data_IF_550657619074
#
_entry.id   IF_550657619074
#
_cell.length_a   1.000
_cell.length_b   1.000
_cell.length_c   1.000
_cell.angle_alpha   90.00
_cell.angle_beta   90.00
_cell.angle_gamma   90.00
#
_symmetry.space_group_name_H-M   'P 1'
#
loop_
_entity.id
_entity.type
_entity.pdbx_description
1 polymer ?
#
# COMPACT_ATOMS: atom_id res chain seq x y z
N UNK A 1 -54.75 -37.94 -18.59
CA UNK A 1 -53.92 -37.32 -18.95
C UNK A 1 -53.24 -36.17 -18.10
N UNK A 2 -54.56 -35.15 -17.84
CA UNK A 2 -53.83 -34.12 -17.56
C UNK A 2 -53.19 -33.91 -16.01
N UNK A 3 -53.95 -35.03 -14.72
CA UNK A 3 -52.84 -35.22 -13.63
C UNK A 3 -51.97 -35.87 -13.72
N UNK A 4 -51.33 -36.89 -14.69
CA UNK A 4 -50.08 -37.79 -14.68
C UNK A 4 -49.43 -36.47 -15.65
N UNK A 5 -49.38 -35.93 -16.41
CA UNK A 5 -48.77 -34.83 -17.02
C UNK A 5 -48.33 -33.77 -15.54
N UNK A 6 -48.69 -33.40 -14.99
CA UNK A 6 -48.64 -32.29 -13.70
C UNK A 6 -47.46 -33.11 -13.03
N UNK A 7 -48.08 -34.08 -12.44
CA UNK A 7 -47.27 -34.71 -11.63
C UNK A 7 -45.86 -35.41 -12.21
N UNK A 8 -45.77 -35.53 -13.32
CA UNK A 8 -44.09 -35.88 -14.58
C UNK A 8 -43.23 -34.64 -14.14
N UNK A 9 -44.46 -33.38 -14.49
CA UNK A 9 -43.30 -32.20 -14.49
C UNK A 9 -43.08 -31.51 -13.04
N UNK A 10 -43.50 -31.87 -11.67
CA UNK A 10 -43.21 -32.07 -10.84
C UNK A 10 -42.05 -32.32 -10.32
N UNK A 11 -42.02 -33.55 -10.57
CA UNK A 11 -41.01 -35.26 -10.47
C UNK A 11 -39.70 -34.30 -11.53
N UNK A 12 -39.92 -33.99 -12.60
CA UNK A 12 -38.34 -32.81 -13.28
C UNK A 12 -38.16 -31.98 -12.84
N UNK A 13 -38.92 -31.34 -12.56
CA UNK A 13 -39.07 -29.77 -12.02
C UNK A 13 -38.18 -30.20 -10.23
N UNK A 14 -38.56 -30.89 -9.41
CA UNK A 14 -37.47 -31.29 -8.16
C UNK A 14 -36.33 -31.90 -8.46
N UNK A 15 -36.34 -32.86 -9.52
CA UNK A 15 -34.94 -33.37 -9.99
C UNK A 15 -33.93 -32.46 -11.01
N UNK A 16 -34.76 -31.37 -11.14
CA UNK A 16 -33.55 -30.24 -11.93
C UNK A 16 -33.13 -29.80 -10.58
N UNK A 17 -33.86 -29.09 -9.49
CA UNK A 17 -33.09 -28.23 -8.16
C UNK A 17 -32.69 -29.02 -7.35
N UNK A 18 -32.73 -30.61 -7.88
CA UNK A 18 -32.01 -31.33 -6.53
C UNK A 18 -30.56 -31.54 -7.65
N UNK A 19 -30.23 -31.65 -9.03
CA UNK A 19 -29.13 -31.42 -9.71
C UNK A 19 -28.81 -30.12 -9.95
N UNK A 20 -29.05 -28.81 -9.59
CA UNK A 20 -28.55 -27.46 -9.12
C UNK A 20 -27.64 -27.60 -8.49
N UNK A 21 -26.51 -28.02 -8.48
CA UNK A 21 -25.03 -27.70 -7.46
C UNK A 21 -24.62 -26.40 -7.28
N UNK A 22 -25.43 -25.73 -6.30
CA UNK A 22 -24.07 -24.23 -5.79
C UNK A 22 -23.03 -24.75 -5.31
N UNK A 23 -22.07 -24.75 -6.19
CA UNK A 23 -21.06 -24.58 -5.97
C UNK A 23 -20.48 -23.26 -5.26
N UNK A 24 -20.20 -23.01 -3.92
CA UNK A 24 -19.71 -21.86 -2.90
C UNK A 24 -18.78 -21.13 -3.20
N UNK A 25 -18.73 -20.14 -4.45
CA UNK A 25 -18.49 -19.26 -5.19
C UNK A 25 -17.70 -18.10 -4.07
N UNK A 26 -16.43 -18.62 -3.59
CA UNK A 26 -15.72 -18.03 -2.64
C UNK A 26 -15.09 -17.35 -3.31
N UNK A 27 -14.93 -15.96 -3.25
CA UNK A 27 -14.41 -14.78 -3.93
C UNK A 27 -13.30 -14.82 -3.14
N UNK A 28 -11.54 -15.12 -3.30
CA UNK A 28 -10.61 -14.74 -2.65
C UNK A 28 -10.19 -13.45 -2.42
N UNK A 29 -9.89 -12.94 -1.81
CA UNK A 29 -9.76 -11.75 -2.34
C UNK A 29 -8.30 -11.16 -2.79
N UNK A 30 -8.91 -10.59 -4.11
CA UNK A 30 -7.37 -10.31 -4.65
C UNK A 30 -6.26 -9.44 -3.87
N UNK A 31 -5.31 -9.87 -3.60
CA UNK A 31 -3.62 -9.84 -3.05
C UNK A 31 -3.36 -8.51 -3.79
N UNK A 32 -2.72 -7.25 -2.86
CA UNK A 32 -1.93 -6.46 -3.94
C UNK A 32 -0.77 -6.06 -3.37
N UNK A 33 -0.43 -6.71 -3.66
CA UNK A 33 0.98 -6.99 -2.94
C UNK A 33 2.48 -5.96 -3.96
N UNK A 34 2.49 -4.63 -2.73
CA UNK A 34 3.24 -3.53 -2.89
C UNK A 34 4.90 -4.36 -2.50
N UNK A 35 5.32 -5.07 -3.99
CA UNK A 35 6.63 -5.49 -3.90
C UNK A 35 8.45 -5.17 -4.53
N UNK A 36 7.51 -3.69 -4.63
CA UNK A 36 8.54 -2.29 -5.71
C UNK A 36 8.52 -1.02 -5.09
N UNK A 37 9.37 -0.16 -4.88
CA UNK A 37 9.35 1.17 -4.78
C UNK A 37 8.67 1.75 -5.76
N UNK A 38 8.29 1.29 -7.12
CA UNK A 38 7.75 2.12 -8.10
C UNK A 38 6.42 1.82 -8.13
N UNK A 39 5.43 0.56 -7.19
CA UNK A 39 4.33 0.59 -7.22
C UNK A 39 4.00 1.59 -5.76
N UNK A 40 4.48 1.74 -5.02
CA UNK A 40 4.64 2.19 -3.50
C UNK A 40 4.40 3.70 -4.14
N UNK A 41 5.06 4.49 -5.00
CA UNK A 41 5.42 5.62 -5.86
C UNK A 41 3.61 6.04 -6.28
N UNK A 42 3.87 4.95 -7.07
CA UNK A 42 2.33 4.89 -8.06
C UNK A 42 1.06 5.24 -7.24
N UNK A 43 0.84 4.46 -6.31
CA UNK A 43 0.13 4.55 -4.93
C UNK A 43 -0.02 5.62 -4.51
N UNK A 44 0.79 6.38 -4.01
CA UNK A 44 1.08 7.91 -3.59
C UNK A 44 0.29 8.74 -4.54
N UNK A 45 1.55 8.77 -5.59
CA UNK A 45 0.48 9.44 -6.98
C UNK A 45 -0.88 9.54 -6.87
N UNK A 46 -1.27 8.07 -7.11
CA UNK A 46 -2.78 8.01 -7.31
C UNK A 46 -3.57 8.58 -6.42
N UNK A 47 -3.62 8.31 -4.92
CA UNK A 47 -3.81 9.01 -4.22
C UNK A 47 -3.75 10.77 -3.84
N UNK A 48 -2.82 11.39 -4.44
CA UNK A 48 -2.70 12.70 -4.69
C UNK A 48 -3.84 13.39 -5.69
N UNK A 49 -3.21 12.67 -6.93
CA UNK A 49 -4.54 12.84 -7.90
C UNK A 49 -6.13 12.60 -7.70
N UNK A 50 -6.21 12.28 -6.71
CA UNK A 50 -7.68 11.78 -6.19
C UNK A 50 -7.71 12.72 -5.51
N UNK A 51 -7.24 13.70 -4.58
CA UNK A 51 -7.64 14.83 -3.86
C UNK A 51 -7.02 16.07 -4.72
N UNK A 52 -7.10 16.07 -6.13
CA UNK A 52 -6.20 17.29 -7.01
C UNK A 52 -5.43 17.91 -6.95
N UNK A 53 -4.05 17.46 -6.34
CA UNK A 53 -2.97 16.96 -5.88
C UNK A 53 -2.16 16.74 -7.70
N UNK A 54 -0.68 17.60 -7.55
CA UNK A 54 -0.03 17.02 -8.46
C UNK A 54 0.74 15.96 -8.37
N UNK A 55 0.92 15.06 -9.07
CA UNK A 55 2.03 13.87 -8.78
C UNK A 55 3.41 14.15 -8.33
N UNK A 56 4.18 13.50 -7.16
CA UNK A 56 5.32 13.66 -7.57
C UNK A 56 6.63 13.11 -8.18
N UNK A 57 7.52 13.63 -7.86
CA UNK A 57 8.60 13.35 -8.93
C UNK A 57 9.34 12.16 -8.45
N UNK A 58 10.24 11.35 -8.61
CA UNK A 58 11.49 10.73 -7.56
C UNK A 58 12.38 11.56 -7.96
N UNK A 59 13.27 12.19 -6.93
CA UNK A 59 14.87 12.24 -7.17
C UNK A 59 16.18 10.49 -6.47
N UNK A 60 16.75 11.06 -7.11
CA UNK A 60 17.57 9.56 -6.81
C UNK A 60 18.03 9.66 -5.53
N UNK A 61 18.37 10.91 -4.92
CA UNK A 61 19.30 11.11 -3.70
C UNK A 61 18.12 10.91 -2.76
N UNK A 62 16.82 10.84 -3.11
CA UNK A 62 15.43 10.59 -2.32
C UNK A 62 15.48 9.00 -2.19
N UNK A 63 15.22 8.71 -3.38
CA UNK A 63 15.49 7.09 -3.27
C UNK A 63 16.74 6.49 -2.90
N UNK A 64 17.54 6.68 -3.06
CA UNK A 64 18.75 6.64 -1.69
C UNK A 64 18.52 6.55 -0.27
N UNK A 65 18.48 7.55 0.13
CA UNK A 65 17.89 7.99 1.73
C UNK A 65 16.93 6.88 1.83
N UNK A 66 15.84 6.76 1.21
CA UNK A 66 14.65 5.65 1.79
C UNK A 66 15.39 4.04 1.83
N UNK A 67 15.85 3.97 0.75
CA UNK A 67 16.75 2.60 0.60
C UNK A 67 17.79 2.22 1.68
N UNK A 68 18.52 2.91 2.59
CA UNK A 68 19.16 3.18 3.50
C UNK A 68 18.77 3.05 5.26
N UNK A 69 17.53 3.86 4.96
CA UNK A 69 16.89 4.23 6.24
C UNK A 69 16.22 2.50 6.07
N UNK A 70 15.35 2.28 5.49
CA UNK A 70 14.95 0.53 5.33
C UNK A 70 16.14 -0.40 5.61
N UNK A 71 17.01 -0.34 5.06
CA UNK A 71 18.09 -1.65 5.21
C UNK A 71 18.66 -1.39 7.07
N UNK A 72 18.59 0.10 7.37
CA UNK A 72 19.01 0.29 8.52
C UNK A 72 18.25 0.19 9.89
N UNK A 73 16.81 0.00 9.41
CA UNK A 73 16.04 -0.19 10.50
C UNK A 73 16.18 -2.31 10.27
N UNK A 74 15.94 -2.46 9.14
CA UNK A 74 16.06 -4.11 8.99
C UNK A 74 17.27 -5.14 9.76
N UNK A 75 18.22 -4.30 9.64
CA UNK A 75 19.61 -4.29 10.32
C UNK A 75 19.46 -4.73 11.86
N UNK A 76 19.01 -3.59 11.99
CA UNK A 76 18.97 -3.06 14.04
C UNK A 76 17.57 -3.68 14.57
N UNK A 77 16.89 -4.27 13.58
CA UNK A 77 14.89 -4.81 14.26
C UNK A 77 14.51 -3.23 14.98
N UNK A 78 15.24 -2.15 14.88
CA UNK A 78 14.31 -1.04 15.16
C UNK A 78 13.48 0.02 13.99
N UNK A 79 12.49 0.26 14.40
CA UNK A 79 11.86 2.00 13.55
C UNK A 79 11.90 2.61 13.94
N UNK A 80 12.37 3.46 13.33
CA UNK A 80 13.11 4.79 13.90
C UNK A 80 13.18 6.21 13.00
N UNK A 81 12.92 7.20 13.29
CA UNK A 81 13.36 8.19 12.50
C UNK A 81 15.19 9.08 12.25
N UNK A 82 15.60 8.45 13.26
CA UNK A 82 17.27 8.66 13.26
C UNK A 82 17.79 7.79 12.57
N UNK A 83 18.71 8.02 11.66
CA UNK A 83 19.91 7.55 11.27
C UNK A 83 21.34 6.56 11.79
N UNK A 84 21.63 6.19 11.07
CA UNK A 84 22.96 5.40 11.66
C UNK A 84 24.11 6.76 12.18
N UNK A 85 24.29 6.39 13.44
CA UNK A 85 25.22 7.54 13.95
C UNK A 85 24.71 8.76 14.74
N UNK A 86 23.50 8.25 14.80
CA UNK A 86 21.92 9.53 15.31
C UNK A 86 21.98 11.03 14.66
N UNK A 87 22.18 10.70 13.55
CA UNK A 87 21.89 12.03 13.11
C UNK A 87 20.67 11.94 12.18
N UNK A 88 20.34 13.47 11.88
CA UNK A 88 18.98 13.48 11.65
C UNK A 88 18.71 13.08 10.04
N UNK A 89 17.27 13.15 9.53
CA UNK A 89 17.24 12.81 8.09
C UNK A 89 17.24 14.50 7.19
N UNK A 90 17.85 15.24 7.97
CA UNK A 90 17.64 16.30 7.56
C UNK A 90 19.40 16.35 6.78
N UNK A 91 19.63 15.90 7.95
CA UNK A 91 21.74 16.26 7.93
C UNK A 91 22.35 15.16 7.39
N UNK A 92 21.71 13.84 6.97
CA UNK A 92 21.44 13.18 5.33
C UNK A 92 21.39 13.38 4.49
N UNK A 93 20.29 14.08 3.93
CA UNK A 93 19.82 15.06 2.63
C UNK A 93 20.88 16.08 2.52
N UNK A 94 21.56 16.72 3.71
CA UNK A 94 22.40 17.70 3.11
C UNK A 94 24.23 17.19 3.10
N UNK A 95 24.26 16.08 3.36
CA UNK A 95 25.89 15.51 3.65
C UNK A 95 25.66 14.53 1.73
N UNK A 96 24.23 14.22 1.43
CA UNK A 96 24.50 13.43 0.22
C UNK A 96 23.78 14.34 -1.21
N UNK A 97 24.53 16.18 -0.85
CA UNK A 97 23.93 17.19 -1.44
C UNK A 97 22.32 17.61 -1.82
N UNK A 98 21.71 16.79 -1.21
CA UNK A 98 19.83 17.01 -1.39
C UNK A 98 19.75 18.61 -1.25
N UNK A 99 19.00 19.43 -2.28
CA UNK A 99 19.02 21.41 -2.11
C UNK A 99 17.73 21.32 -1.02
N UNK A 100 17.70 21.24 -0.10
CA UNK A 100 16.19 21.51 1.19
C UNK A 100 15.89 22.82 0.66
N UNK A 101 14.52 22.76 0.52
CA UNK A 101 13.91 24.51 1.02
C UNK A 101 13.93 24.83 2.38
N UNK A 102 13.12 25.67 2.16
CA UNK A 102 12.93 26.85 3.77
C UNK A 102 13.88 26.71 4.62
N UNK A 103 13.66 27.23 5.95
CA UNK A 103 14.74 27.43 6.90
C UNK A 103 15.29 26.21 7.64
N UNK A 104 16.75 25.92 7.00
CA UNK A 104 17.73 24.52 7.58
C UNK A 104 17.92 24.73 9.41
N UNK A 105 17.62 26.16 9.88
CA UNK A 105 18.04 25.70 11.09
C UNK A 105 16.69 25.38 11.87
N UNK A 106 15.43 25.11 11.05
CA UNK A 106 14.75 24.15 11.54
C UNK A 106 14.32 22.94 10.88
N UNK A 107 15.35 22.37 9.77
CA UNK A 107 15.38 21.19 9.25
C UNK A 107 14.96 21.41 7.91
N UNK A 108 14.55 22.54 7.62
CA UNK A 108 14.09 22.54 6.29
C UNK A 108 12.99 21.72 5.43
N UNK A 109 11.62 21.90 4.77
CA UNK A 109 10.86 21.11 4.00
C UNK A 109 11.21 19.97 3.82
N UNK A 110 11.05 18.93 4.63
CA UNK A 110 10.69 17.52 4.18
C UNK A 110 10.08 16.96 5.09
N UNK A 111 9.29 15.84 4.64
CA UNK A 111 8.55 14.64 5.59
C UNK A 111 8.72 13.18 5.15
N UNK A 112 8.73 12.48 6.02
CA UNK A 112 9.32 11.29 6.13
C UNK A 112 7.86 10.43 6.51
N UNK A 113 7.63 9.47 5.79
CA UNK A 113 6.58 8.21 6.33
C UNK A 113 7.66 7.01 6.42
N UNK A 114 7.10 6.27 7.67
CA UNK A 114 7.70 4.74 7.94
C UNK A 114 6.84 3.92 8.14
N UNK A 115 7.09 2.72 7.05
CA UNK A 115 6.26 1.39 7.79
C UNK A 115 7.12 0.10 7.62
N UNK A 116 6.59 -0.54 8.71
CA UNK A 116 7.37 -2.01 8.78
C UNK A 116 6.05 -3.12 8.96
N UNK A 117 6.07 -4.14 8.38
CA UNK A 117 5.72 -5.28 8.15
C UNK A 117 6.23 -6.52 8.28
N UNK A 118 5.74 -7.79 9.03
CA UNK A 118 6.55 -8.98 8.70
C UNK A 118 6.08 -9.92 7.68
N UNK A 119 6.02 -9.35 6.46
CA UNK A 119 5.76 -10.00 4.93
C UNK A 119 5.19 -8.92 4.01
N UNK A 120 5.30 -8.70 2.96
CA UNK A 120 4.86 -8.35 1.39
C UNK A 120 3.96 -7.21 2.08
N UNK A 121 3.78 -6.12 1.86
CA UNK A 121 2.59 -4.65 2.12
C UNK A 121 1.61 -5.60 0.66
N UNK A 122 0.37 -6.17 1.51
CA UNK A 122 -0.97 -6.06 0.98
C UNK A 122 -2.06 -5.50 1.21
N UNK A 123 -2.11 -4.19 0.22
CA UNK A 123 -2.76 -2.90 0.58
C UNK A 123 -2.93 -2.64 -0.93
N UNK A 124 -4.37 -1.84 -1.18
CA UNK A 124 -5.05 -1.90 -2.31
C UNK A 124 -4.67 -0.19 -1.75
N UNK A 125 -3.41 0.46 -2.54
CA UNK A 125 -3.02 2.31 -2.64
C UNK A 125 -2.28 2.22 -1.45
N UNK A 126 -2.35 3.76 -0.82
CA UNK A 126 -1.37 3.96 0.39
C UNK A 126 -1.79 3.09 1.43
N UNK A 127 -0.75 2.89 2.17
CA UNK A 127 -0.32 1.92 3.38
C UNK A 127 -1.83 2.88 4.76
N UNK A 128 -2.51 1.89 4.96
CA UNK A 128 -3.96 2.51 6.36
C UNK A 128 -2.89 2.95 7.57
N UNK A 129 -1.92 2.98 7.83
CA UNK A 129 -0.84 3.33 8.90
C UNK A 129 -0.67 4.82 8.16
N UNK A 130 -0.61 5.30 7.44
CA UNK A 130 -0.13 6.38 6.53
C UNK A 130 -1.18 7.69 6.36
N UNK A 131 -2.67 7.05 6.59
CA UNK A 131 -4.16 8.03 5.96
C UNK A 131 -4.33 8.49 7.66
N UNK A 132 -3.37 8.68 8.70
CA UNK A 132 -3.81 10.23 9.55
C UNK A 132 -3.05 10.93 9.30
N UNK A 133 -3.31 11.89 10.21
CA UNK A 133 -3.32 13.54 10.25
C UNK A 133 -1.88 13.78 10.51
N UNK A 134 -0.91 12.81 10.86
CA UNK A 134 0.70 13.30 10.71
C UNK A 134 1.03 12.50 9.61
N UNK A 135 0.87 11.70 8.78
CA UNK A 135 1.07 10.78 7.83
C UNK A 135 0.96 11.65 6.22
N UNK A 136 -0.83 11.94 6.72
CA UNK A 136 -1.44 13.00 5.45
C UNK A 136 -0.73 14.60 5.64
N UNK A 137 0.19 14.85 4.85
CA UNK A 137 0.46 16.39 4.36
C UNK A 137 -0.16 17.08 3.33
#
# INVERSE_FOLDING_TARGET
MRKLFLILSLIILALTVLLLRTDDVSARPTRYEITTPAQMIEAVNGLRISYGLPPLTTHPILMQSAQSQSDYMAATGQVTHSRPGGITYTQQLLSLGFPLAGDLSLGGFRAENIINSNGPLDWNGVPPGWQDDLHMN
#
